data_IF_904712638256
#
_entry.id   IF_904712638256
#
_cell.length_a   1.000
_cell.length_b   1.000
_cell.length_c   1.000
_cell.angle_alpha   90.00
_cell.angle_beta   90.00
_cell.angle_gamma   90.00
#
_symmetry.space_group_name_H-M   'P 1'
#
loop_
_entity.id
_entity.type
_entity.pdbx_description
1 polymer ?
#
# COMPACT_ATOMS: atom_id res chain seq x y z
N UNK A 1 -24.77 8.73 17.21
CA UNK A 1 -23.54 7.63 17.90
C UNK A 1 -22.82 7.30 16.52
N UNK A 2 -22.06 8.01 15.77
CA UNK A 2 -21.95 7.10 14.35
C UNK A 2 -20.69 6.31 14.32
N UNK A 3 -21.03 5.15 14.10
CA UNK A 3 -20.18 4.25 14.01
C UNK A 3 -19.64 4.51 12.41
N UNK A 4 -18.25 4.88 12.57
CA UNK A 4 -17.51 5.30 10.91
C UNK A 4 -17.63 3.57 10.65
N UNK A 5 -18.15 3.28 9.76
CA UNK A 5 -18.37 1.57 8.94
C UNK A 5 -17.12 1.11 9.33
N UNK A 6 -16.85 0.25 9.89
CA UNK A 6 -16.20 -1.02 10.36
C UNK A 6 -16.59 -2.16 9.12
N UNK A 7 -16.13 -1.82 7.72
CA UNK A 7 -16.23 -3.18 6.63
C UNK A 7 -15.84 -4.25 7.01
N UNK A 8 -15.11 -4.51 7.88
CA UNK A 8 -13.97 -5.72 7.25
C UNK A 8 -13.41 -5.98 9.02
N UNK A 9 -13.64 -7.50 9.32
CA UNK A 9 -13.70 -7.78 10.34
C UNK A 9 -12.70 -9.11 10.76
N UNK A 10 -11.95 -9.10 11.65
CA UNK A 10 -10.16 -9.73 12.07
C UNK A 10 -10.92 -10.41 13.39
N UNK A 11 -11.24 -12.09 13.68
CA UNK A 11 -11.39 -12.59 14.44
C UNK A 11 -9.63 -13.39 15.16
N UNK A 12 -9.33 -13.44 15.94
CA UNK A 12 -8.25 -13.93 16.01
C UNK A 12 -8.78 -14.67 17.57
N UNK A 13 -8.39 -16.30 16.68
CA UNK A 13 -8.62 -17.72 17.72
C UNK A 13 -7.51 -18.29 17.71
N UNK A 14 -7.02 -19.00 19.03
CA UNK A 14 -6.32 -19.73 19.44
C UNK A 14 -6.02 -21.35 18.65
N UNK A 15 -7.34 -21.77 18.66
CA UNK A 15 -8.18 -23.21 18.00
C UNK A 15 -9.03 -23.20 16.90
N UNK A 16 -9.36 -24.04 16.01
CA UNK A 16 -10.14 -24.30 15.18
C UNK A 16 -11.32 -24.10 15.43
N UNK A 17 -11.54 -24.64 16.49
CA UNK A 17 -12.83 -25.06 17.78
C UNK A 17 -13.49 -23.87 17.85
N UNK A 18 -12.26 -22.92 18.44
CA UNK A 18 -12.85 -21.40 18.96
C UNK A 18 -13.03 -20.40 17.69
N UNK A 19 -12.17 -20.77 16.57
CA UNK A 19 -13.31 -19.58 15.88
C UNK A 19 -14.15 -20.11 15.23
N UNK A 20 -14.55 -21.37 14.50
CA UNK A 20 -15.70 -22.20 14.50
C UNK A 20 -17.22 -21.25 15.32
N UNK A 21 -16.60 -21.46 16.31
CA UNK A 21 -17.30 -20.86 18.04
C UNK A 21 -17.66 -19.10 17.23
N UNK A 22 -16.79 -19.21 17.71
CA UNK A 22 -16.79 -17.29 17.53
C UNK A 22 -17.44 -16.84 15.85
N UNK A 23 -17.14 -17.82 15.19
CA UNK A 23 -18.15 -17.45 13.33
C UNK A 23 -19.49 -17.81 13.76
N UNK A 24 -19.49 -18.55 14.67
CA UNK A 24 -21.62 -18.64 14.60
C UNK A 24 -21.94 -17.47 15.67
N UNK A 25 -21.60 -17.36 16.69
CA UNK A 25 -21.77 -16.28 17.58
C UNK A 25 -21.71 -14.68 16.44
N UNK A 26 -20.75 -14.84 15.61
CA UNK A 26 -20.38 -13.17 14.61
C UNK A 26 -21.55 -13.16 14.06
N UNK A 27 -22.16 -14.51 13.34
CA UNK A 27 -23.21 -14.43 12.64
C UNK A 27 -24.53 -14.41 13.31
N UNK A 28 -25.21 -14.93 14.42
CA UNK A 28 -26.09 -14.17 14.91
C UNK A 28 -25.92 -12.78 15.59
N UNK A 29 -24.87 -12.35 15.69
CA UNK A 29 -25.09 -10.62 15.87
C UNK A 29 -24.96 -9.94 14.56
N UNK A 30 -24.64 -10.46 13.93
CA UNK A 30 -24.74 -9.79 12.53
C UNK A 30 -26.07 -10.15 11.77
N UNK A 31 -26.74 -11.02 11.86
CA UNK A 31 -28.19 -10.94 11.33
C UNK A 31 -29.10 -10.49 12.21
N UNK A 32 -29.32 -10.25 13.66
CA UNK A 32 -29.83 -9.57 14.20
C UNK A 32 -29.69 -7.70 14.20
N UNK A 33 -28.32 -7.57 13.38
CA UNK A 33 -27.88 -6.06 13.07
C UNK A 33 -28.43 -6.23 11.17
N UNK A 34 -29.34 -7.17 10.92
CA UNK A 34 -29.98 -7.41 9.52
C UNK A 34 -28.51 -7.26 8.27
N UNK A 35 -26.95 -7.59 8.84
CA UNK A 35 -26.25 -7.64 8.07
C UNK A 35 -25.51 -9.22 7.45
N UNK A 36 -25.62 -9.55 6.23
CA UNK A 36 -25.37 -10.80 5.96
C UNK A 36 -23.87 -10.63 6.15
N UNK A 37 -23.00 -11.80 6.20
CA UNK A 37 -22.00 -11.80 5.79
C UNK A 37 -22.28 -12.44 4.40
N UNK A 38 -20.60 -12.35 3.77
CA UNK A 38 -21.04 -12.75 2.28
C UNK A 38 -19.78 -13.72 2.77
N UNK A 39 -20.15 -15.37 2.32
CA UNK A 39 -19.31 -16.44 2.53
C UNK A 39 -18.24 -16.71 1.95
N UNK A 40 -17.81 -15.85 0.21
CA UNK A 40 -16.87 -15.66 -0.19
C UNK A 40 -15.82 -14.83 0.75
N UNK A 41 -16.03 -14.16 1.40
CA UNK A 41 -15.04 -13.40 2.21
C UNK A 41 -14.79 -13.59 3.69
N UNK A 42 -15.00 -14.90 4.00
CA UNK A 42 -15.03 -15.25 5.57
C UNK A 42 -13.96 -17.02 4.98
N UNK A 43 -13.22 -16.30 5.15
CA UNK A 43 -11.60 -17.15 5.40
C UNK A 43 -11.10 -17.66 6.02
N UNK A 44 -11.59 -18.74 6.68
CA UNK A 44 -10.47 -19.37 7.91
C UNK A 44 -9.51 -19.53 7.24
N UNK A 45 -8.54 -18.17 7.71
CA UNK A 45 -7.06 -18.75 7.39
C UNK A 45 -6.71 -18.74 9.18
N UNK A 46 -5.98 -19.93 9.22
CA UNK A 46 -4.51 -20.22 10.20
C UNK A 46 -3.21 -19.38 9.95
N UNK A 47 -2.68 -19.16 10.78
CA UNK A 47 -1.83 -18.00 10.70
C UNK A 47 -0.69 -18.68 10.59
N UNK A 48 -0.49 -20.43 10.27
CA UNK A 48 0.05 -21.34 9.30
C UNK A 48 -0.15 -20.94 8.11
N UNK A 49 -0.82 -20.15 7.72
CA UNK A 49 -0.82 -19.63 6.34
C UNK A 49 -0.58 -18.21 5.99
N UNK A 50 -0.12 -17.76 5.52
CA UNK A 50 0.38 -16.49 4.91
C UNK A 50 -1.04 -15.49 4.67
N UNK A 51 -1.65 -14.40 4.84
CA UNK A 51 -2.84 -14.34 4.35
C UNK A 51 -3.35 -12.38 4.32
N UNK A 52 -3.86 -11.83 3.43
CA UNK A 52 -3.75 -10.81 3.23
C UNK A 52 -4.88 -10.05 3.95
N UNK A 53 -4.93 -9.04 4.57
CA UNK A 53 -6.17 -8.05 5.04
C UNK A 53 -5.80 -6.49 5.23
N UNK A 54 -6.74 -5.90 4.54
CA UNK A 54 -6.63 -4.81 4.81
C UNK A 54 -5.71 -3.64 3.75
N UNK A 55 -4.83 -5.04 3.13
CA UNK A 55 -3.78 -4.25 2.19
C UNK A 55 -2.20 -4.69 2.60
N UNK A 56 -2.63 -5.20 4.01
CA UNK A 56 -1.11 -5.99 4.45
C UNK A 56 -1.06 -7.23 3.88
N UNK A 57 -0.41 -7.88 4.17
CA UNK A 57 -0.21 -9.38 4.24
C UNK A 57 0.98 -9.75 5.54
N UNK A 58 0.20 -10.44 6.18
CA UNK A 58 -0.01 -10.90 7.45
C UNK A 58 1.09 -12.40 7.24
N UNK A 59 2.18 -13.11 7.38
CA UNK A 59 3.14 -13.79 7.75
C UNK A 59 2.95 -14.17 9.06
N UNK A 60 3.74 -15.29 8.94
CA UNK A 60 4.34 -15.67 10.63
C UNK A 60 5.07 -15.14 11.34
N UNK A 61 6.02 -14.28 10.92
CA UNK A 61 6.90 -13.44 11.59
C UNK A 61 7.25 -12.14 11.21
N UNK A 62 6.24 -11.86 9.68
CA UNK A 62 6.47 -10.52 9.22
C UNK A 62 5.09 -9.99 8.63
N UNK A 63 4.92 -8.65 8.64
CA UNK A 63 3.70 -8.07 8.33
C UNK A 63 4.24 -7.29 6.98
N UNK A 64 3.93 -7.39 5.53
CA UNK A 64 4.48 -6.86 4.82
C UNK A 64 2.95 -6.20 4.09
N UNK A 65 3.28 -5.33 2.83
CA UNK A 65 2.06 -5.16 1.87
C UNK A 65 1.18 -6.26 0.97
N UNK A 66 0.29 -6.68 1.10
CA UNK A 66 -0.36 -7.26 0.45
C UNK A 66 -0.43 -6.89 -1.34
N UNK A 67 0.03 -8.11 -2.13
CA UNK A 67 -0.34 -8.12 -3.44
C UNK A 67 -1.01 -7.08 -4.82
N UNK A 68 -2.44 -6.96 -4.01
CA UNK A 68 -3.36 -6.24 -4.42
C UNK A 68 -3.09 -4.82 -4.12
N UNK A 69 -2.81 -4.30 -3.40
CA UNK A 69 -2.61 -3.07 -2.39
C UNK A 69 -1.12 -2.57 -3.25
N UNK A 70 -0.31 -3.32 -3.89
CA UNK A 70 1.17 -2.88 -4.36
C UNK A 70 0.77 -2.94 -6.09
N UNK A 71 -0.04 -3.72 -6.57
CA UNK A 71 -0.31 -3.43 -7.83
C UNK A 71 -1.48 -2.15 -7.96
N UNK A 72 -2.32 -1.71 -7.31
CA UNK A 72 -2.78 -0.89 -7.00
C UNK A 72 -1.93 0.47 -6.99
N UNK A 73 -0.67 0.58 -6.43
CA UNK A 73 0.17 1.77 -5.99
C UNK A 73 0.62 1.80 -7.17
N UNK A 74 1.05 0.58 -7.65
CA UNK A 74 1.90 0.83 -9.53
C UNK A 74 0.61 1.61 -10.32
N UNK A 75 -0.15 0.80 -10.46
CA UNK A 75 -1.53 1.04 -11.58
C UNK A 75 -1.67 2.61 -11.18
N UNK A 76 -1.92 3.66 -9.97
CA UNK A 76 -2.08 4.86 -9.67
C UNK A 76 -0.97 5.82 -10.45
N UNK A 77 0.17 5.34 -9.97
CA UNK A 77 1.76 5.85 -10.50
C UNK A 77 1.40 5.58 -12.27
N UNK A 78 1.42 4.61 -12.64
CA UNK A 78 1.53 4.84 -14.22
C UNK A 78 0.36 5.64 -14.95
N UNK A 79 -0.61 5.74 -14.34
CA UNK A 79 -1.78 6.96 -14.54
C UNK A 79 -1.63 7.79 -14.66
N UNK A 80 -0.76 8.76 -13.37
CA UNK A 80 -0.14 9.99 -12.95
C UNK A 80 1.07 9.96 -14.19
N UNK A 81 1.78 8.94 -14.47
CA UNK A 81 2.90 9.02 -15.34
C UNK A 81 2.95 8.79 -16.68
N UNK A 82 1.68 8.89 -17.25
CA UNK A 82 1.11 8.13 -18.58
C UNK A 82 1.82 8.90 -19.92
N UNK A 83 2.38 7.95 -20.63
CA UNK A 83 3.47 8.90 -21.71
C UNK A 83 2.58 9.84 -22.50
N UNK A 84 1.21 9.29 -22.60
CA UNK A 84 0.17 10.12 -23.77
C UNK A 84 -0.70 11.78 -23.00
N UNK A 85 0.17 12.17 -21.89
CA UNK A 85 -0.75 13.28 -20.92
C UNK A 85 -0.76 14.62 -21.86
N UNK A 86 0.26 14.83 -23.31
CA UNK A 86 0.20 16.13 -23.88
C UNK A 86 1.48 16.43 -23.32
N UNK A 87 1.77 17.90 -23.21
CA UNK A 87 2.89 18.49 -22.68
C UNK A 87 2.71 19.17 -21.25
N UNK A 88 2.60 18.32 -20.53
CA UNK A 88 2.38 18.79 -18.87
C UNK A 88 4.26 19.37 -18.37
N UNK A 89 4.49 19.74 -17.77
CA UNK A 89 5.85 20.28 -17.02
C UNK A 89 5.47 18.87 -15.77
N UNK A 90 7.17 18.72 -15.81
CA UNK A 90 7.70 17.11 -14.93
C UNK A 90 6.88 17.80 -13.69
N UNK A 91 6.87 18.92 -13.22
CA UNK A 91 6.92 19.62 -12.01
C UNK A 91 5.86 19.56 -11.61
N UNK A 92 4.56 19.64 -12.51
CA UNK A 92 3.22 18.93 -12.07
C UNK A 92 2.69 17.59 -12.35
N UNK A 93 3.29 16.79 -12.99
CA UNK A 93 3.71 15.60 -13.30
C UNK A 93 4.11 15.17 -11.73
N UNK A 94 5.01 15.57 -10.67
CA UNK A 94 5.69 15.22 -9.64
C UNK A 94 4.45 16.18 -8.54
N UNK A 95 3.80 16.74 -8.66
CA UNK A 95 2.80 17.22 -7.73
C UNK A 95 1.68 16.59 -7.54
N UNK A 96 1.09 15.40 -8.70
CA UNK A 96 0.10 14.87 -8.80
C UNK A 96 0.90 13.58 -8.19
N UNK A 97 1.55 12.80 -8.14
CA UNK A 97 2.50 11.75 -7.54
C UNK A 97 3.15 11.76 -6.03
N UNK A 98 3.47 12.59 -5.62
CA UNK A 98 3.79 12.71 -4.57
C UNK A 98 2.28 12.78 -3.70
N UNK A 99 1.65 13.23 -3.75
CA UNK A 99 0.81 12.30 -2.43
C UNK A 99 0.16 11.01 -2.84
N UNK A 100 -0.34 10.48 -3.87
CA UNK A 100 -0.07 9.02 -4.15
C UNK A 100 1.17 8.43 -3.20
N UNK A 101 1.79 8.76 -3.42
CA UNK A 101 3.23 7.67 -2.85
C UNK A 101 3.11 8.20 -1.46
N UNK A 102 2.77 9.90 -0.62
CA UNK A 102 2.99 9.76 0.64
C UNK A 102 1.67 9.11 0.72
N UNK A 103 1.02 9.28 1.03
CA UNK A 103 -0.48 8.60 1.52
C UNK A 103 -0.53 6.84 1.43
N UNK A 104 0.27 6.62 0.32
CA UNK A 104 0.17 4.91 0.51
C UNK A 104 1.71 4.78 1.02
N UNK A 105 2.78 5.64 1.66
CA UNK A 105 4.03 5.24 2.58
C UNK A 105 3.37 5.23 3.38
N UNK A 106 2.71 6.32 4.14
CA UNK A 106 1.81 6.90 5.68
C UNK A 106 1.06 5.62 5.69
N UNK A 107 0.58 4.78 5.09
CA UNK A 107 -0.47 3.87 5.40
C UNK A 107 0.20 2.38 5.68
N UNK A 108 1.48 2.16 4.81
CA UNK A 108 2.28 1.06 5.17
C UNK A 108 3.30 1.22 5.78
N UNK A 109 3.19 2.29 6.27
CA UNK A 109 5.01 3.01 7.35
C UNK A 109 4.91 1.54 8.80
N UNK A 110 3.38 1.01 9.10
CA UNK A 110 3.03 0.08 9.82
C UNK A 110 4.30 -1.10 9.43
N UNK A 111 4.50 -1.44 8.54
CA UNK A 111 4.84 -3.13 7.88
C UNK A 111 5.96 -2.62 7.60
N UNK A 112 7.18 -3.97 7.98
CA UNK A 112 8.61 -4.30 7.34
C UNK A 112 8.85 -4.18 5.97
N UNK A 113 8.45 -3.07 5.59
CA UNK A 113 8.63 -2.50 4.17
C UNK A 113 9.55 -1.57 3.68
N UNK A 114 10.98 -1.44 4.48
CA UNK A 114 11.91 -0.41 3.69
C UNK A 114 12.71 -0.57 2.86
N UNK A 115 13.03 -1.80 2.30
CA UNK A 115 13.41 -2.56 1.18
C UNK A 115 12.36 -2.43 0.06
N UNK A 116 11.21 -2.36 0.08
CA UNK A 116 10.44 -2.87 -0.83
C UNK A 116 10.09 -0.62 -1.08
N UNK A 117 10.25 -0.03 -0.33
CA UNK A 117 9.98 1.64 -0.32
C UNK A 117 10.90 1.63 -0.98
N UNK A 118 12.45 1.83 -0.77
CA UNK A 118 13.78 1.75 -1.79
C UNK A 118 13.36 1.33 -3.18
N UNK A 119 13.11 0.22 -3.26
CA UNK A 119 12.77 -0.19 -4.65
C UNK A 119 11.69 0.55 -5.52
N UNK A 120 10.25 0.91 -4.52
CA UNK A 120 9.51 2.00 -5.33
C UNK A 120 10.11 3.10 -5.51
N UNK A 121 11.05 4.05 -4.93
CA UNK A 121 11.51 5.49 -5.48
C UNK A 121 12.00 5.00 -6.08
N UNK A 122 12.88 3.94 -6.06
CA UNK A 122 13.87 3.63 -7.51
C UNK A 122 12.98 3.60 -8.70
N UNK A 123 11.64 2.81 -8.51
CA UNK A 123 10.70 2.28 -9.83
C UNK A 123 10.02 4.03 -9.97
N UNK A 124 9.49 4.32 -9.21
CA UNK A 124 8.73 5.83 -9.83
C UNK A 124 9.90 6.91 -10.22
N UNK A 125 11.26 7.25 -9.73
CA UNK A 125 11.93 7.96 -10.57
C UNK A 125 12.30 7.60 -11.98
N UNK A 126 12.46 6.50 -12.14
CA UNK A 126 12.65 5.94 -13.14
C UNK A 126 11.82 6.04 -14.25
N UNK A 127 10.13 5.72 -13.87
CA UNK A 127 8.93 6.37 -14.21
C UNK A 127 8.98 7.72 -14.74
N UNK A 128 9.35 8.45 -13.82
CA UNK A 128 8.99 9.77 -14.34
C UNK A 128 10.42 10.17 -15.24
N UNK A 129 11.57 9.82 -15.11
CA UNK A 129 12.83 9.64 -16.17
C UNK A 129 12.24 9.29 -17.71
N UNK A 130 11.41 7.75 -17.62
CA UNK A 130 10.89 7.86 -18.53
C UNK A 130 9.74 8.87 -19.67
N UNK A 131 8.72 9.37 -18.69
CA UNK A 131 8.03 10.69 -19.00
C UNK A 131 8.76 11.45 -19.81
N UNK A 132 9.63 12.08 -19.07
CA UNK A 132 10.41 13.51 -19.57
C UNK A 132 11.29 13.02 -20.74
N UNK A 133 11.88 11.70 -20.73
CA UNK A 133 12.54 11.33 -22.24
C UNK A 133 11.47 11.28 -23.25
N UNK A 134 10.23 10.91 -23.16
CA UNK A 134 9.03 10.86 -23.84
C UNK A 134 9.00 12.07 -24.92
N UNK A 135 8.47 13.16 -23.13
CA UNK A 135 8.40 14.56 -23.98
C UNK A 135 9.73 14.79 -24.64
N UNK A 136 11.09 14.75 -24.18
CA UNK A 136 12.20 15.50 -24.74
C UNK A 136 12.42 15.25 -26.60
N UNK A 137 12.21 13.15 -26.55
CA UNK A 137 12.40 12.98 -27.74
C UNK A 137 11.50 13.85 -29.17
N UNK A 138 10.38 14.20 -28.58
CA UNK A 138 9.46 14.54 -29.61
C UNK A 138 9.44 16.21 -29.60
N UNK A 139 10.48 16.92 -29.09
CA UNK A 139 11.12 17.97 -29.19
C UNK A 139 13.10 17.79 -29.73
N UNK A 140 13.47 16.93 -30.32
CA UNK A 140 14.65 16.28 -31.13
C UNK A 140 16.02 16.57 -30.09
N UNK A 141 15.89 16.35 -29.05
CA UNK A 141 16.34 16.70 -27.46
C UNK A 141 16.00 15.48 -26.46
N UNK A 142 17.56 15.39 -25.72
CA UNK A 142 17.73 14.18 -24.44
C UNK A 142 17.91 14.86 -23.75
N UNK A 143 17.07 14.80 -22.20
CA UNK A 143 17.39 15.16 -21.01
C UNK A 143 17.07 14.22 -19.90
N UNK A 144 17.57 14.17 -19.37
CA UNK A 144 17.78 12.71 -17.98
C UNK A 144 17.93 13.29 -16.82
N UNK A 145 17.16 13.56 -15.68
CA UNK A 145 17.29 13.75 -14.68
C UNK A 145 17.87 13.04 -13.86
N UNK A 146 18.74 13.33 -13.48
CA UNK A 146 19.86 12.98 -12.12
C UNK A 146 19.00 12.37 -10.82
N UNK A 147 18.80 12.00 -9.63
CA UNK A 147 18.28 11.79 -9.31
C UNK A 147 18.12 12.94 -8.04
N UNK A 148 19.43 13.97 -7.94
CA UNK A 148 19.43 14.92 -7.05
C UNK A 148 18.37 16.08 -7.98
N UNK A 149 18.41 16.33 -9.46
CA UNK A 149 17.60 17.18 -10.02
C UNK A 149 16.18 16.67 -9.56
N UNK A 150 16.00 15.65 -9.67
CA UNK A 150 14.45 15.20 -9.03
C UNK A 150 13.96 15.50 -7.69
N UNK A 151 14.97 15.68 -7.00
CA UNK A 151 14.70 15.67 -5.74
C UNK A 151 14.72 17.51 -5.76
N UNK A 152 15.30 18.51 -6.02
CA UNK A 152 15.13 19.58 -6.59
C UNK A 152 14.18 20.42 -7.18
N UNK A 153 13.43 19.33 -7.91
CA UNK A 153 12.24 19.58 -8.32
C UNK A 153 10.95 18.37 -7.28
N UNK A 154 11.71 18.82 -6.30
CA UNK A 154 10.28 18.28 -5.38
C UNK A 154 9.87 16.51 -5.11
N UNK A 155 10.34 16.13 -6.17
CA UNK A 155 9.95 14.61 -6.11
C UNK A 155 10.52 13.57 -4.94
N UNK A 156 9.14 13.67 -4.04
CA UNK A 156 9.95 12.99 -2.37
C UNK A 156 10.13 11.64 -2.85
N UNK A 157 10.89 11.48 -1.76
CA UNK A 157 11.68 9.44 -1.23
C UNK A 157 10.09 9.18 -0.13
N UNK A 158 10.02 7.97 -0.19
CA UNK A 158 8.98 7.23 0.44
C UNK A 158 9.65 6.71 1.75
N UNK A 159 10.61 6.76 1.87
CA UNK A 159 11.71 6.24 2.69
C UNK A 159 11.95 7.77 3.31
N UNK A 160 11.67 8.83 2.95
CA UNK A 160 12.21 10.30 3.78
C UNK A 160 10.73 10.95 4.52
N UNK A 161 9.37 9.99 3.90
CA UNK A 161 8.20 10.33 4.24
C UNK A 161 7.73 10.15 5.47
N UNK A 162 9.23 8.76 6.37
CA UNK A 162 8.41 7.82 7.44
C UNK A 162 9.35 8.37 8.32
N UNK A 163 9.40 9.56 9.05
CA UNK A 163 10.80 9.79 10.21
C UNK A 163 10.95 9.34 11.34
N UNK A 164 10.16 8.58 11.77
CA UNK A 164 10.12 7.89 13.52
C UNK A 164 9.58 6.72 13.11
N UNK A 165 10.78 5.35 13.33
CA UNK A 165 10.15 4.36 13.31
C UNK A 165 9.62 4.25 14.88
N UNK A 166 8.32 3.19 15.05
CA UNK A 166 7.77 2.44 15.54
C UNK A 166 7.01 1.53 15.13
N UNK A 167 7.80 0.54 14.67
CA UNK A 167 7.71 -0.57 13.95
C UNK A 167 6.48 -1.25 14.83
N UNK A 168 5.31 -2.07 14.38
CA UNK A 168 4.48 -2.68 15.15
C UNK A 168 5.26 -3.71 16.07
N UNK A 169 5.61 -3.97 16.67
CA UNK A 169 6.26 -4.50 17.51
C UNK A 169 5.66 -6.31 17.39
N UNK A 170 5.02 -6.25 16.42
CA UNK A 170 3.87 -7.41 16.31
C UNK A 170 3.92 -8.89 16.88
N UNK A 171 5.45 -9.02 16.76
CA UNK A 171 6.32 -10.52 17.47
C UNK A 171 7.29 -10.19 18.45
N UNK A 172 7.20 -9.54 19.42
CA UNK A 172 8.00 -9.29 20.56
C UNK A 172 7.11 -10.22 21.41
N UNK A 173 7.69 -11.68 21.37
CA UNK A 173 7.52 -12.52 22.62
C UNK A 173 7.74 -11.84 23.98
N UNK A 174 6.65 -11.78 24.70
CA UNK A 174 7.06 -11.53 26.37
C UNK A 174 7.85 -13.13 26.38
N UNK A 175 9.60 -13.03 26.16
CA UNK A 175 10.60 -14.06 27.27
C UNK A 175 9.44 -13.55 28.60
#
# INVERSE_FOLDING_TARGET
>A
MKFTRVTHLLILCRTREEAQSALEVARELLDRLKLRLSPEKTIGASFQEDFDFLGFHFGKRHVGVGKKSLKALYAKVRVATRRNQGNVPVERVIQVVNPIIRGWANYHRHGNNMGLFRTLDKWVRNRTRAYVRRRWRDRGRWKIYSSEELDQKGLIRMIKAIPRFRQLRLFESPC
#
